data_IF_388231438154
#
_entry.id   IF_388231438154
#
_cell.length_a   1.000
_cell.length_b   1.000
_cell.length_c   1.000
_cell.angle_alpha   90.00
_cell.angle_beta   90.00
_cell.angle_gamma   90.00
#
_symmetry.space_group_name_H-M   'P 1'
#
loop_
_entity.id
_entity.type
_entity.pdbx_description
1 polymer ?
#
# COMPACT_ATOMS: atom_id res chain seq x y z
N UNK A 1 28.11 41.10 31.67
CA UNK A 1 28.34 40.13 31.97
C UNK A 1 26.96 39.25 31.31
N UNK A 2 26.19 39.27 30.19
CA UNK A 2 24.87 38.74 29.70
C UNK A 2 24.91 37.99 28.22
N UNK A 3 26.06 37.87 26.98
CA UNK A 3 26.67 36.72 25.58
C UNK A 3 26.97 35.98 26.13
N UNK A 4 26.96 35.09 27.61
CA UNK A 4 27.38 33.60 27.45
C UNK A 4 26.16 33.01 27.73
N UNK A 5 25.03 33.27 28.56
CA UNK A 5 23.86 32.52 28.45
C UNK A 5 23.25 31.82 27.32
N UNK A 6 23.27 32.77 26.46
CA UNK A 6 22.42 32.73 25.28
C UNK A 6 22.77 31.61 24.00
N UNK A 7 24.18 31.83 24.05
CA UNK A 7 24.78 30.59 23.03
C UNK A 7 24.95 29.22 23.40
N UNK A 8 24.51 28.85 24.66
CA UNK A 8 24.45 27.34 25.64
C UNK A 8 22.93 27.39 25.70
N UNK A 9 22.09 28.36 25.53
CA UNK A 9 20.73 27.60 24.96
C UNK A 9 20.23 27.13 23.81
N UNK A 10 20.92 28.04 22.82
CA UNK A 10 21.03 27.47 21.65
C UNK A 10 21.69 26.34 20.89
N UNK A 11 22.87 26.13 21.49
CA UNK A 11 23.45 24.68 21.64
C UNK A 11 22.97 23.31 22.20
N UNK A 12 22.37 23.74 22.66
CA UNK A 12 21.60 22.35 23.67
C UNK A 12 20.65 22.18 23.36
N UNK A 13 19.27 23.40 22.25
CA UNK A 13 18.46 22.92 21.53
C UNK A 13 18.38 22.34 20.28
N UNK A 14 20.08 22.71 19.48
CA UNK A 14 20.15 21.76 18.70
C UNK A 14 20.89 20.41 18.33
N UNK A 15 21.64 20.22 19.89
CA UNK A 15 21.77 19.13 19.96
C UNK A 15 20.73 18.01 20.67
N UNK A 16 19.87 18.33 21.33
CA UNK A 16 18.42 17.67 21.79
C UNK A 16 17.52 17.22 20.37
N UNK A 17 17.33 18.12 19.58
CA UNK A 17 16.39 17.95 18.15
C UNK A 17 17.27 17.09 17.47
N UNK A 18 18.21 17.08 17.10
CA UNK A 18 19.08 16.18 16.74
C UNK A 18 19.33 14.72 16.90
N UNK A 19 19.60 15.00 18.50
CA UNK A 19 18.92 13.32 19.35
C UNK A 19 17.67 12.73 18.88
N UNK A 20 16.44 13.36 18.75
CA UNK A 20 15.16 13.30 18.79
C UNK A 20 15.06 12.66 17.33
N UNK A 21 15.76 13.22 16.42
CA UNK A 21 15.34 13.31 15.04
C UNK A 21 16.06 11.65 14.78
N UNK A 22 17.30 11.26 15.27
CA UNK A 22 18.23 10.37 15.28
C UNK A 22 17.09 8.98 15.87
N UNK A 23 16.88 9.13 17.00
CA UNK A 23 16.26 8.29 17.52
C UNK A 23 14.72 8.08 17.15
N UNK A 24 14.03 8.73 16.21
CA UNK A 24 12.97 8.72 15.51
C UNK A 24 13.47 7.98 14.38
N UNK A 25 14.36 8.18 13.73
CA UNK A 25 15.13 7.45 12.48
C UNK A 25 15.12 6.32 12.66
N UNK A 26 16.47 6.31 14.03
CA UNK A 26 16.24 4.06 14.13
C UNK A 26 14.83 3.73 14.43
N UNK A 27 14.71 4.04 15.00
CA UNK A 27 12.91 3.78 15.33
C UNK A 27 11.79 2.90 14.33
N UNK A 28 11.87 4.32 13.05
CA UNK A 28 11.19 4.16 12.23
C UNK A 28 12.08 2.85 11.27
N UNK A 29 13.01 2.84 11.18
CA UNK A 29 13.91 1.89 10.08
C UNK A 29 13.81 1.01 10.88
N UNK A 30 14.12 0.45 12.49
CA UNK A 30 13.68 -1.11 12.66
C UNK A 30 12.29 -1.50 12.58
N UNK A 31 11.33 -0.52 12.57
CA UNK A 31 9.65 -0.85 12.34
C UNK A 31 9.39 -1.40 11.14
N UNK A 32 10.13 -0.44 9.89
CA UNK A 32 10.34 -1.25 8.81
C UNK A 32 10.86 -2.84 8.74
N UNK A 33 11.99 -2.24 9.32
CA UNK A 33 12.84 -3.68 8.93
C UNK A 33 11.81 -5.10 9.56
N UNK A 34 11.48 -4.84 10.67
CA UNK A 34 10.26 -5.60 11.58
C UNK A 34 9.34 -5.99 10.37
N UNK A 35 8.76 -5.42 10.19
CA UNK A 35 7.52 -5.68 9.13
C UNK A 35 7.41 -6.14 7.75
N UNK A 36 8.55 -5.70 7.53
CA UNK A 36 9.19 -6.59 6.23
C UNK A 36 9.70 -8.07 6.24
N UNK A 37 10.38 -8.32 7.11
CA UNK A 37 11.03 -9.40 7.90
C UNK A 37 9.46 -10.61 8.05
N UNK A 38 8.55 -9.60 9.22
CA UNK A 38 7.14 -10.63 9.25
C UNK A 38 6.18 -10.93 8.21
N UNK A 39 6.27 -10.10 7.04
CA UNK A 39 5.24 -10.45 5.54
C UNK A 39 6.60 -11.49 4.99
N UNK A 40 7.70 -11.36 4.68
CA UNK A 40 8.39 -12.45 4.46
C UNK A 40 8.52 -13.63 5.20
N UNK A 41 8.46 -13.89 6.52
CA UNK A 41 7.78 -14.79 7.70
C UNK A 41 6.66 -15.80 7.10
N UNK A 42 5.40 -14.91 6.80
CA UNK A 42 4.45 -15.14 5.99
C UNK A 42 4.29 -16.06 5.04
N UNK A 43 5.36 -15.24 3.82
CA UNK A 43 5.66 -16.36 2.82
C UNK A 43 6.36 -17.44 2.98
N UNK A 44 7.67 -17.71 3.62
CA UNK A 44 8.50 -18.68 4.05
C UNK A 44 7.10 -19.66 4.86
N UNK A 45 6.32 -19.29 5.81
CA UNK A 45 5.41 -20.20 6.20
C UNK A 45 4.51 -20.78 5.31
N UNK A 46 3.94 -20.27 4.39
CA UNK A 46 2.99 -20.66 3.33
C UNK A 46 4.13 -21.58 2.39
N UNK A 47 5.44 -21.07 1.83
CA UNK A 47 6.11 -22.26 0.76
C UNK A 47 6.14 -23.31 1.52
N UNK A 48 6.60 -23.96 3.01
CA UNK A 48 6.72 -24.74 3.67
C UNK A 48 5.37 -25.97 3.78
N UNK A 49 3.99 -25.21 3.76
CA UNK A 49 3.08 -25.95 3.63
C UNK A 49 2.21 -25.83 2.11
N UNK A 50 3.41 -25.74 1.06
CA UNK A 50 2.85 -25.72 -0.43
C UNK A 50 2.07 -24.42 -0.89
N UNK A 51 1.67 -23.84 0.02
CA UNK A 51 0.67 -22.72 -0.37
C UNK A 51 1.54 -21.43 -1.07
N UNK A 52 0.62 -20.49 -1.02
CA UNK A 52 1.41 -19.19 -1.68
C UNK A 52 -0.15 -18.39 -1.09
N UNK A 53 0.09 -16.85 -0.96
CA UNK A 53 -1.12 -15.60 -0.50
C UNK A 53 -2.31 -16.11 -1.67
N UNK A 54 -2.22 -16.04 -3.22
CA UNK A 54 -2.96 -16.47 -4.14
C UNK A 54 -3.53 -17.69 -3.15
N UNK A 55 -3.54 -18.82 -3.32
CA UNK A 55 -4.49 -20.07 -2.49
C UNK A 55 -4.84 -19.85 -1.63
N UNK A 56 -4.52 -18.96 -0.54
CA UNK A 56 -5.64 -18.11 0.43
C UNK A 56 -6.74 -17.84 0.30
N UNK A 57 -6.72 -16.69 -0.94
CA UNK A 57 -7.95 -15.98 -1.47
C UNK A 57 -9.03 -16.40 -2.13
N UNK A 58 -7.98 -17.79 -3.13
CA UNK A 58 -8.69 -18.58 -3.77
C UNK A 58 -9.65 -19.86 -2.79
N UNK A 59 -9.25 -20.22 -2.11
CA UNK A 59 -9.72 -21.68 -1.37
C UNK A 59 -10.17 -22.33 -2.08
N UNK A 60 -9.10 -22.74 -2.90
CA UNK A 60 -8.65 -24.11 -3.95
C UNK A 60 -9.34 -23.92 -4.65
N UNK A 61 -10.39 -22.79 -5.18
CA UNK A 61 -11.47 -22.66 -6.38
C UNK A 61 -10.04 -22.18 -7.68
N UNK A 62 -10.52 -22.73 -8.94
CA UNK A 62 -9.53 -22.43 -10.06
C UNK A 62 -9.53 -20.41 -10.23
N UNK A 63 -8.51 -20.45 -10.29
CA UNK A 63 -8.34 -18.51 -10.73
C UNK A 63 -8.88 -18.29 -11.90
N UNK A 64 -9.71 -17.50 -12.38
CA UNK A 64 -10.01 -16.69 -13.50
C UNK A 64 -9.45 -16.08 -13.72
N UNK A 65 -8.36 -15.19 -15.07
CA UNK A 65 -8.22 -14.40 -15.70
C UNK A 65 -9.16 -13.46 -15.60
N UNK A 66 -9.97 -12.64 -14.64
CA UNK A 66 -10.64 -11.82 -15.40
C UNK A 66 -11.10 -10.59 -14.29
N UNK A 67 -11.21 -9.14 -14.69
CA UNK A 67 -11.29 -7.61 -14.14
C UNK A 67 -12.56 -7.91 -13.38
N UNK A 68 -13.46 -8.57 -13.89
CA UNK A 68 -14.99 -8.90 -13.66
C UNK A 68 -14.45 -9.73 -11.92
N UNK A 69 -14.02 -10.65 -12.02
CA UNK A 69 -13.84 -12.09 -10.89
C UNK A 69 -13.03 -11.55 -10.15
N UNK A 70 -13.58 -11.09 -8.75
CA UNK A 70 -13.00 -10.61 -7.22
C UNK A 70 -13.06 -12.26 -6.34
N UNK A 71 -11.71 -12.12 -5.86
CA UNK A 71 -11.38 -12.63 -4.26
C UNK A 71 -10.95 -12.66 -3.14
N UNK A 72 -11.65 -13.19 -2.38
CA UNK A 72 -12.38 -14.08 -2.23
C UNK A 72 -13.60 -14.57 -2.18
N UNK A 73 -14.38 -13.45 -2.60
CA UNK A 73 -16.14 -13.35 -2.65
C UNK A 73 -16.11 -12.20 -4.06
N UNK A 74 -17.22 -11.89 -4.76
CA UNK A 74 -17.42 -10.54 -5.51
C UNK A 74 -17.11 -9.30 -5.15
N UNK A 75 -17.46 -9.20 -3.69
CA UNK A 75 -17.46 -8.06 -3.04
C UNK A 75 -15.90 -7.86 -2.64
N UNK A 76 -15.33 -9.16 -2.53
CA UNK A 76 -13.71 -9.28 -1.33
C UNK A 76 -14.17 -8.95 -0.27
N UNK A 77 -13.14 -8.60 0.36
CA UNK A 77 -13.32 -8.62 1.75
C UNK A 77 -13.70 -7.50 2.23
N UNK A 78 -14.74 -6.83 2.92
CA UNK A 78 -15.56 -5.70 3.29
C UNK A 78 -15.43 -5.49 5.04
N UNK A 79 -14.83 -4.41 5.42
CA UNK A 79 -14.89 -4.47 7.07
C UNK A 79 -15.72 -3.13 7.13
N UNK A 80 -16.43 -3.23 7.43
CA UNK A 80 -17.65 -2.41 7.47
C UNK A 80 -17.79 -1.09 9.05
N UNK A 81 -16.35 -2.14 9.90
CA UNK A 81 -16.32 -1.16 11.31
C UNK A 81 -15.13 0.13 10.67
N UNK A 82 -14.04 -0.76 10.31
CA UNK A 82 -13.53 0.61 9.42
C UNK A 82 -13.31 1.29 8.08
N UNK A 83 -14.46 0.68 7.24
CA UNK A 83 -14.71 1.37 5.91
C UNK A 83 -13.36 0.81 4.80
N UNK A 84 -12.61 0.17 5.31
CA UNK A 84 -11.62 -0.74 4.32
C UNK A 84 -12.26 -2.18 3.59
N UNK A 85 -11.86 -2.25 2.31
CA UNK A 85 -12.24 -3.11 1.69
C UNK A 85 -10.62 -3.61 0.90
N UNK A 86 -10.90 -5.06 0.91
CA UNK A 86 -9.86 -5.64 -0.31
C UNK A 86 -10.59 -6.71 -1.16
N UNK A 87 -9.97 -6.77 -2.24
CA UNK A 87 -9.86 -8.18 -3.29
C UNK A 87 -8.73 -8.18 -3.93
N UNK A 88 -8.55 -9.48 -4.45
CA UNK A 88 -7.98 -9.97 -5.20
C UNK A 88 -8.21 -10.53 -6.98
N UNK A 89 -7.32 -10.19 -7.54
CA UNK A 89 -8.31 -10.57 -9.30
C UNK A 89 -6.94 -10.38 -10.11
N UNK A 90 -7.16 -10.52 -11.59
CA UNK A 90 -5.94 -10.86 -12.53
C UNK A 90 -6.10 -10.58 -13.62
N UNK A 91 -5.66 -9.81 -14.54
CA UNK A 91 -6.38 -9.33 -15.88
C UNK A 91 -5.31 -8.90 -16.81
N UNK A 92 -4.37 -8.68 -15.93
CA UNK A 92 -2.72 -6.93 -16.71
C UNK A 92 -2.08 -8.50 -16.73
N UNK A 93 -0.97 -8.03 -18.11
CA UNK A 93 -0.01 -8.70 -18.37
C UNK A 93 1.37 -7.98 -17.46
N UNK A 94 2.45 -9.03 -17.13
CA UNK A 94 3.26 -8.84 -16.51
C UNK A 94 3.09 -9.54 -15.08
N UNK A 95 2.23 -9.85 -14.42
CA UNK A 95 1.30 -9.74 -13.30
C UNK A 95 0.36 -11.48 -13.46
N UNK A 96 0.52 -11.84 -12.41
CA UNK A 96 -0.53 -13.22 -12.16
C UNK A 96 -1.97 -12.68 -12.09
N UNK A 97 -1.83 -11.58 -10.62
CA UNK A 97 -2.91 -10.70 -10.39
C UNK A 97 -2.15 -9.92 -9.04
N UNK A 98 -3.12 -9.37 -8.97
CA UNK A 98 -3.16 -8.40 -7.73
C UNK A 98 -4.11 -8.16 -6.80
N UNK A 99 -3.73 -7.32 -5.40
CA UNK A 99 -4.66 -7.09 -4.80
C UNK A 99 -5.27 -5.72 -5.21
N UNK A 100 -6.51 -5.47 -4.74
CA UNK A 100 -6.91 -3.93 -4.29
C UNK A 100 -7.17 -3.58 -3.23
N UNK A 101 -6.81 -2.23 -2.61
CA UNK A 101 -7.23 -1.66 -0.85
C UNK A 101 -7.84 -0.56 -1.76
N UNK A 102 -8.91 -0.15 -0.67
CA UNK A 102 -9.77 0.75 -0.79
C UNK A 102 -10.56 1.36 0.80
N UNK A 103 -10.62 2.65 0.86
CA UNK A 103 -11.42 2.66 1.91
C UNK A 103 -13.03 3.40 1.48
N UNK A 104 -13.61 3.15 2.08
CA UNK A 104 -15.26 3.30 1.67
C UNK A 104 -15.20 5.24 2.70
N UNK A 105 -15.94 6.00 1.70
CA UNK A 105 -15.96 7.36 2.07
C UNK A 105 -17.72 8.14 1.81
N UNK A 106 -18.77 8.32 2.36
CA UNK A 106 -19.78 9.31 2.13
C UNK A 106 -20.45 8.64 0.62
N UNK A 107 -19.03 9.62 -0.77
CA UNK A 107 -19.49 9.39 -1.80
C UNK A 107 -19.46 7.98 -2.20
N UNK A 108 -18.45 7.31 -1.71
CA UNK A 108 -18.33 5.88 -2.00
C UNK A 108 -16.75 5.71 -2.12
N UNK A 109 -16.26 4.54 -3.12
CA UNK A 109 -15.06 3.86 -2.63
C UNK A 109 -14.46 4.92 -3.36
N UNK A 110 -12.75 4.98 -2.46
CA UNK A 110 -11.35 5.18 -2.71
C UNK A 110 -10.56 4.73 -3.50
N UNK A 111 -9.90 4.01 -3.95
CA UNK A 111 -8.68 3.10 -4.47
C UNK A 111 -7.37 3.46 -3.84
N UNK A 112 -6.84 2.88 -3.13
CA UNK A 112 -5.32 3.52 -2.28
C UNK A 112 -4.42 3.25 -2.87
N UNK A 113 -4.60 1.71 -3.16
CA UNK A 113 -3.07 0.78 -3.91
C UNK A 113 -3.63 -0.65 -4.51
N UNK A 114 -2.81 -0.83 -5.57
CA UNK A 114 -2.85 -2.25 -6.06
C UNK A 114 -1.61 -2.70 -5.81
N UNK A 115 -1.46 -3.87 -5.42
CA UNK A 115 -0.05 -4.98 -5.14
C UNK A 115 -0.53 -5.94 -6.01
N UNK A 116 0.51 -5.59 -6.96
CA UNK A 116 0.93 -6.79 -7.96
C UNK A 116 1.51 -8.14 -7.23
N UNK A 117 1.20 -9.53 -7.71
CA UNK A 117 1.64 -10.53 -7.20
C UNK A 117 2.53 -11.22 -8.79
N UNK A 118 3.47 -11.99 -8.46
CA UNK A 118 3.95 -13.29 -9.71
C UNK A 118 3.14 -14.22 -9.40
N UNK A 119 3.41 -15.12 -10.29
CA UNK A 119 2.58 -16.42 -9.89
C UNK A 119 2.93 -17.23 -8.42
N UNK A 120 3.86 -17.15 -8.05
CA UNK A 120 4.19 -17.79 -6.96
C UNK A 120 3.88 -16.97 -5.91
N UNK A 121 3.15 -16.42 -6.11
CA UNK A 121 2.11 -14.90 -4.56
C UNK A 121 3.18 -14.01 -3.91
N UNK A 122 4.55 -13.97 -4.82
CA UNK A 122 5.49 -12.93 -4.14
C UNK A 122 4.92 -11.72 -5.09
N UNK A 123 5.16 -10.22 -3.88
CA UNK A 123 4.36 -8.84 -4.01
C UNK A 123 5.57 -8.28 -5.26
N UNK A 124 5.44 -8.36 -6.73
CA UNK A 124 6.30 -7.49 -7.08
C UNK A 124 6.69 -6.11 -7.54
N UNK A 125 5.49 -5.53 -7.48
CA UNK A 125 4.79 -4.35 -7.58
C UNK A 125 3.70 -3.66 -6.61
N UNK A 126 4.15 -1.95 -5.78
CA UNK A 126 2.68 -1.56 -5.67
C UNK A 126 2.64 0.15 -6.52
N UNK A 127 1.09 0.13 -6.60
CA UNK A 127 1.03 1.70 -7.95
C UNK A 127 -0.21 1.93 -7.29
N UNK A 128 -0.33 3.20 -7.41
CA UNK A 128 -1.88 3.80 -7.65
C UNK A 128 -2.32 4.21 -8.97
N UNK A 129 -3.60 3.91 -8.86
CA UNK A 129 -4.23 4.03 -10.30
C UNK A 129 -5.27 5.30 -10.34
N UNK A 130 -5.56 5.40 -11.71
CA UNK A 130 -6.09 6.78 -12.15
C UNK A 130 -7.87 6.42 -11.71
N UNK A 131 -8.52 7.54 -11.79
CA UNK A 131 -9.89 6.83 -11.11
C UNK A 131 -10.42 6.49 -12.20
N UNK A 132 -10.80 6.37 -13.46
CA UNK A 132 -11.79 5.73 -14.52
C UNK A 132 -11.19 4.36 -14.17
N UNK A 133 -10.16 3.88 -13.59
CA UNK A 133 -10.20 1.93 -13.55
C UNK A 133 -10.81 1.71 -12.87
N UNK A 134 -11.30 2.38 -11.82
CA UNK A 134 -11.90 1.91 -10.42
C UNK A 134 -13.05 2.41 -10.10
N UNK A 135 -13.38 3.58 -11.13
CA UNK A 135 -14.23 4.67 -11.01
C UNK A 135 -14.65 5.07 -9.25
N UNK A 136 -14.12 5.26 -8.91
CA UNK A 136 -13.89 5.51 -7.42
C UNK A 136 -13.62 7.63 -6.88
N UNK A 137 -13.91 7.21 -5.96
CA UNK A 137 -14.36 9.00 -5.76
C UNK A 137 -12.37 9.59 -5.45
N UNK A 138 -12.48 10.78 -5.47
CA UNK A 138 -10.90 11.47 -5.58
C UNK A 138 -11.12 11.87 -4.28
N UNK A 139 -10.06 11.42 -3.62
CA UNK A 139 -9.38 12.11 -2.26
C UNK A 139 -8.00 12.86 -2.70
N UNK A 140 -8.00 14.21 -1.70
CA UNK A 140 -6.43 15.00 -2.10
C UNK A 140 -5.75 14.15 -1.51
N UNK A 141 -4.38 14.54 -1.64
CA UNK A 141 -2.89 13.57 -1.58
C UNK A 141 -3.16 13.82 0.09
N UNK A 142 -3.38 14.21 1.10
CA UNK A 142 -3.47 14.78 2.61
C UNK A 142 -5.06 13.24 2.88
N UNK A 143 -5.66 13.45 2.38
CA UNK A 143 -6.35 12.60 2.89
C UNK A 143 -6.24 11.17 2.59
N UNK A 144 -5.50 10.55 0.99
CA UNK A 144 -4.82 9.40 0.83
C UNK A 144 -3.92 9.30 1.72
N UNK A 145 -2.69 9.98 1.81
CA UNK A 145 -1.95 9.44 2.96
C UNK A 145 -2.70 9.57 4.61
N UNK A 146 -3.39 9.49 4.64
CA UNK A 146 -4.43 9.78 6.26
C UNK A 146 -5.24 8.64 6.01
N UNK A 147 -5.53 8.28 5.09
CA UNK A 147 -6.87 6.93 5.22
C UNK A 147 -5.37 5.77 4.63
N UNK A 148 -4.36 5.55 3.88
CA UNK A 148 -3.73 4.55 4.12
C UNK A 148 -2.79 4.26 5.39
N UNK A 149 -2.34 5.84 5.74
CA UNK A 149 -1.93 5.32 7.16
C UNK A 149 -2.49 4.97 8.66
N UNK A 150 -4.16 5.03 8.23
CA UNK A 150 -5.26 4.13 8.82
C UNK A 150 -5.31 3.12 8.98
N UNK A 151 -4.80 2.57 7.58
CA UNK A 151 -5.39 0.76 7.12
C UNK A 151 -5.38 0.01 8.24
N UNK A 152 -6.58 -0.53 8.44
CA UNK A 152 -6.62 -1.68 9.69
C UNK A 152 -8.10 -2.07 9.41
N UNK A 153 -7.63 -3.53 9.61
CA UNK A 153 -9.41 -4.26 9.40
C UNK A 153 -9.43 -5.29 10.48
N UNK A 154 -10.54 -6.15 10.02
CA UNK A 154 -10.00 -7.70 11.13
C UNK A 154 -9.75 -8.55 10.29
N UNK A 155 -8.72 -9.09 11.40
CA UNK A 155 -8.49 -10.66 10.57
C UNK A 155 -9.23 -11.50 10.24
N UNK A 156 -10.37 -11.68 11.04
CA UNK A 156 -11.30 -12.81 10.97
C UNK A 156 -12.16 -12.59 10.24
N UNK A 157 -12.36 -11.56 9.08
CA UNK A 157 -13.11 -11.22 8.02
C UNK A 157 -12.41 -12.26 6.81
N UNK A 158 -10.86 -12.01 6.63
CA UNK A 158 -10.33 -12.86 5.93
C UNK A 158 -10.42 -14.47 5.90
N UNK A 159 -10.90 -15.08 4.44
CA UNK A 159 -10.83 -16.94 4.72
C UNK A 159 -9.56 -17.61 5.50
N UNK A 160 -8.31 -16.86 5.44
CA UNK A 160 -7.44 -17.25 5.73
C UNK A 160 -6.80 -15.84 6.25
N UNK A 161 -6.72 -15.40 7.63
CA UNK A 161 -5.93 -14.01 8.48
C UNK A 161 -4.49 -13.97 7.62
N UNK A 162 -3.67 -14.88 7.56
CA UNK A 162 -2.53 -14.65 7.04
C UNK A 162 -2.52 -13.98 5.52
N UNK A 163 -3.62 -14.06 4.55
CA UNK A 163 -3.41 -12.80 3.66
C UNK A 163 -3.83 -11.62 4.22
N UNK A 164 -4.35 -10.98 5.26
CA UNK A 164 -4.38 -9.79 5.94
C UNK A 164 -3.16 -9.67 6.45
N UNK A 165 -2.80 -10.44 7.61
CA UNK A 165 -1.06 -10.22 8.08
C UNK A 165 -0.12 -10.08 6.84
N UNK A 166 -0.17 -10.48 5.49
CA UNK A 166 0.76 -10.79 4.43
C UNK A 166 0.56 -9.08 4.06
N UNK A 167 -0.77 -8.35 3.67
CA UNK A 167 -0.64 -7.34 3.29
C UNK A 167 -0.78 -6.31 4.18
N UNK A 168 -1.65 -6.18 5.35
CA UNK A 168 -0.97 -5.24 6.67
C UNK A 168 0.73 -5.37 6.90
N UNK A 169 1.42 -6.06 6.83
CA UNK A 169 2.97 -5.78 7.06
C UNK A 169 3.71 -5.00 5.62
N UNK A 170 3.28 -5.94 4.66
CA UNK A 170 3.68 -5.14 3.46
C UNK A 170 3.65 -3.74 3.55
N UNK A 171 1.82 -2.84 3.63
CA UNK A 171 1.96 -1.51 4.24
C UNK A 171 2.62 -1.25 4.82
N UNK A 172 3.08 -1.84 6.32
CA UNK A 172 3.51 -0.97 7.06
C UNK A 172 4.95 -0.90 6.71
N UNK A 173 5.60 -2.01 6.23
CA UNK A 173 7.08 -2.30 5.81
C UNK A 173 7.37 -0.86 4.49
N UNK A 174 6.57 -1.03 3.92
CA UNK A 174 6.76 0.08 2.74
C UNK A 174 5.67 1.15 2.75
N UNK A 175 5.66 2.11 4.17
CA UNK A 175 5.45 3.27 4.47
C UNK A 175 5.69 4.45 3.90
N UNK A 176 7.02 4.65 3.53
CA UNK A 176 7.84 6.09 2.98
C UNK A 176 7.42 5.85 1.88
N UNK A 177 7.82 4.82 0.68
CA UNK A 177 7.47 4.54 -0.52
C UNK A 177 6.01 4.57 -0.75
N UNK A 178 4.90 4.28 0.00
CA UNK A 178 3.94 4.51 -0.12
C UNK A 178 3.51 5.82 -0.27
N UNK A 179 3.85 6.45 0.75
CA UNK A 179 3.60 7.87 0.61
C UNK A 179 4.27 8.79 -0.09
N UNK A 180 4.92 8.19 -0.72
CA UNK A 180 6.01 8.76 -2.21
C UNK A 180 4.61 8.61 -3.40
N UNK A 181 4.25 7.05 -3.38
CA UNK A 181 3.62 6.89 -4.29
C UNK A 181 2.65 7.80 -4.29
N UNK A 182 2.11 8.04 -3.38
CA UNK A 182 0.26 9.06 -3.13
C UNK A 182 0.87 10.72 -3.73
N UNK A 183 2.13 11.23 -3.51
CA UNK A 183 2.62 12.12 -4.05
C UNK A 183 2.92 12.72 -5.16
N UNK A 184 3.84 11.33 -5.94
CA UNK A 184 4.27 11.16 -7.50
C UNK A 184 2.45 10.80 -7.95
N UNK A 185 1.37 10.58 -7.28
CA UNK A 185 0.10 10.30 -8.24
C UNK A 185 -0.82 11.58 -8.39
N UNK A 186 -0.14 12.73 -7.20
CA UNK A 186 -0.61 13.85 -7.21
C UNK A 186 0.29 14.75 -8.31
N UNK A 187 1.23 14.43 -8.52
CA UNK A 187 2.10 15.43 -9.43
C UNK A 187 2.04 14.73 -11.18
N UNK A 188 1.71 13.37 -10.85
CA UNK A 188 1.37 12.92 -12.24
C UNK A 188 0.14 13.16 -13.42
N UNK A 189 -1.08 13.45 -12.01
CA UNK A 189 -2.27 14.39 -12.36
C UNK A 189 -2.44 15.55 -12.66
N UNK A 190 -1.64 16.33 -11.88
CA UNK A 190 -1.26 17.74 -12.42
C UNK A 190 -0.55 17.95 -13.32
N UNK A 191 0.59 17.56 -13.95
CA UNK A 191 1.22 17.40 -15.06
C UNK A 191 0.81 17.15 -16.09
N UNK A 192 -0.23 16.31 -16.29
CA UNK A 192 -0.88 15.65 -16.97
C UNK A 192 -1.92 16.75 -17.76
N UNK A 193 -2.34 17.45 -16.93
CA UNK A 193 -3.66 18.71 -16.97
C UNK A 193 -2.73 19.82 -17.51
N UNK A 194 -1.50 20.25 -16.93
CA UNK A 194 -0.71 21.27 -17.17
C UNK A 194 -0.02 21.30 -19.12
N UNK A 195 0.07 19.91 -19.24
CA UNK A 195 0.62 19.62 -20.55
C UNK A 195 -0.63 19.61 -21.52
N UNK A 196 -1.71 18.74 -21.37
CA UNK A 196 -2.50 18.17 -22.08
C UNK A 196 -3.43 19.14 -22.18
N UNK A 197 -4.22 19.98 -21.34
CA UNK A 197 -5.22 20.95 -20.67
C UNK A 197 -6.54 20.42 -21.20
N UNK A 198 -6.47 18.61 -20.62
CA UNK A 198 -7.87 17.85 -20.02
C UNK A 198 -7.50 16.95 -19.21
N UNK A 199 -8.65 16.85 -18.04
CA UNK A 199 -8.90 15.97 -17.54
C UNK A 199 -8.47 14.78 -17.59
N UNK A 200 -7.55 14.31 -16.40
CA UNK A 200 -5.97 13.45 -16.57
C UNK A 200 -7.58 12.15 -15.86
N UNK A 201 -8.56 12.07 -15.17
CA UNK A 201 -9.10 11.14 -14.82
C UNK A 201 -9.74 10.57 -15.85
N UNK A 202 -10.36 11.15 -17.31
CA UNK A 202 -10.91 10.42 -18.11
C UNK A 202 -10.05 9.81 -19.30
N UNK A 203 -8.69 9.69 -19.27
CA UNK A 203 -7.66 9.49 -20.04
C UNK A 203 -7.49 7.82 -19.99
N UNK A 204 -8.01 6.91 -20.49
CA UNK A 204 -7.87 5.26 -20.58
C UNK A 204 -6.15 5.11 -21.37
N UNK A 205 -5.50 6.05 -21.75
CA UNK A 205 -3.93 5.76 -21.24
C UNK A 205 -3.24 5.73 -20.41
N UNK A 206 -3.75 6.42 -19.64
CA UNK A 206 -3.26 6.75 -18.20
C UNK A 206 -3.71 6.05 -17.20
N UNK A 207 -3.20 4.95 -17.02
CA UNK A 207 -3.79 3.88 -16.16
C UNK A 207 -3.16 4.04 -14.82
N UNK A 208 -2.05 3.73 -14.77
CA UNK A 208 -1.15 3.58 -13.71
C UNK A 208 -0.42 5.10 -13.16
N UNK A 209 -0.02 5.65 -11.90
CA UNK A 209 -0.29 7.21 -12.21
C UNK A 209 0.97 7.51 -11.08
N UNK A 210 1.51 6.29 -10.10
CA UNK A 210 2.80 6.07 -10.06
C UNK A 210 2.96 4.60 -9.57
N UNK A 211 4.11 3.88 -9.54
CA UNK A 211 4.59 2.41 -8.95
C UNK A 211 6.08 2.59 -8.75
N UNK A 212 6.26 1.78 -7.58
CA UNK A 212 7.73 1.28 -7.26
C UNK A 212 7.78 -0.54 -7.49
N UNK A 213 8.30 -1.26 -8.14
CA UNK A 213 9.21 -2.46 -7.61
C UNK A 213 9.62 -3.13 -6.11
N UNK A 214 8.85 -3.67 -6.04
CA UNK A 214 9.18 -3.93 -4.52
C UNK A 214 10.36 -5.64 -4.68
N UNK A 215 11.26 -5.49 -4.02
CA UNK A 215 12.96 -6.64 -4.11
C UNK A 215 12.37 -7.84 -3.12
N UNK A 216 12.36 -8.93 -3.65
CA UNK A 216 11.99 -10.17 -2.49
C UNK A 216 13.20 -10.29 -1.26
N UNK A 217 14.32 -9.30 -1.65
CA UNK A 217 15.44 -9.11 -0.84
C UNK A 217 15.30 -8.12 0.42
N UNK A 218 14.00 -7.57 0.39
CA UNK A 218 13.98 -6.66 1.39
C UNK A 218 12.87 -7.83 2.17
N UNK A 219 11.82 -8.46 1.90
CA UNK A 219 11.42 -9.47 2.77
C UNK A 219 12.22 -10.80 3.29
N UNK A 220 13.58 -10.99 3.41
CA UNK A 220 14.43 -11.99 3.50
C UNK A 220 13.74 -13.22 2.91
N UNK A 221 13.12 -13.25 1.74
CA UNK A 221 12.58 -14.93 0.74
C UNK A 221 14.10 -15.24 0.08
#
# INVERSE_FOLDING_TARGET
>A
MKRRTFLSFLAYSATFTHLIGKQAYIFQNSERAKALSDAGNVLLLLQKQKKNVISLVLQGRKFKRNVDHHYPHPKGVHDESSGYRVFFHGHRNGEYGHFHTFIYHPKGYTHLLMISLDKSGMPIMMSTLNQWVTNDVHLDEQEMIEAYSNFSMDPGLFPDKRSYYFLSYLLKGYKTEIITLMKERTLALRSYFDINGKNPDTDEKLEILSSFHIHTSDLGV
#
